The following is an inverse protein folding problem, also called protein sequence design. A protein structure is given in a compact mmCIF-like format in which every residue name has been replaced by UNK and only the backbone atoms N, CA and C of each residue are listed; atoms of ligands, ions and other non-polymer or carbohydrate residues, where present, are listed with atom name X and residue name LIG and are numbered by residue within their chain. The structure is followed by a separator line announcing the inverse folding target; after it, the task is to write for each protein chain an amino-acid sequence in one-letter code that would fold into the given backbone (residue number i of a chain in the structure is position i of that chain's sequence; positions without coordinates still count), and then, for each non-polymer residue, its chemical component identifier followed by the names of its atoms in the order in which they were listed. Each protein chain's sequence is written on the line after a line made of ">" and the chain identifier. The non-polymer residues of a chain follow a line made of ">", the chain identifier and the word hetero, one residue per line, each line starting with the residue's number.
data_IF_428692364150
#
_entry.id   IF_428692364150
#
_cell.length_a   1.000
_cell.length_b   1.000
_cell.length_c   1.000
_cell.angle_alpha   90.00
_cell.angle_beta   90.00
_cell.angle_gamma   90.00
#
_symmetry.space_group_name_H-M   'P 1'
#
loop_
_entity.id
_entity.type
_entity.pdbx_description
1 polymer ?
#
# COMPACT_ATOMS: atom_id res chain seq x y z
N UNK A 1 8.42 -4.18 -27.00
CA UNK A 1 8.20 -3.11 -26.93
C UNK A 1 8.19 -2.76 -25.61
N UNK A 2 9.58 -1.69 -24.80
CA UNK A 2 9.54 -1.64 -23.06
C UNK A 2 8.45 -0.68 -22.72
N UNK A 3 7.38 -1.00 -22.19
CA UNK A 3 6.30 -0.34 -21.08
C UNK A 3 6.42 -1.06 -19.99
N UNK A 4 6.68 0.10 -19.12
CA UNK A 4 6.66 -0.02 -17.23
C UNK A 4 5.16 -0.02 -16.92
N UNK A 5 4.91 -1.15 -16.41
CA UNK A 5 3.49 -1.89 -15.73
C UNK A 5 3.48 -1.54 -14.49
N UNK A 6 2.53 -0.54 -14.06
CA UNK A 6 2.01 0.13 -12.74
C UNK A 6 0.86 -0.98 -12.44
N UNK A 7 0.93 -2.08 -11.32
CA UNK A 7 -0.48 -2.08 -10.59
C UNK A 7 -1.01 -0.96 -9.62
N UNK A 8 -1.91 -0.92 -9.26
CA UNK A 8 -2.77 -0.04 -8.68
C UNK A 8 -3.90 -1.03 -7.77
N UNK A 9 -3.97 -0.87 -6.82
CA UNK A 9 -4.61 -1.70 -5.67
C UNK A 9 -5.56 -1.10 -4.44
N UNK A 10 -6.77 -0.68 -4.51
CA UNK A 10 -7.50 0.15 -4.23
C UNK A 10 -8.64 -0.80 -3.35
N UNK A 11 -8.67 -0.35 -1.97
CA UNK A 11 -9.46 -1.49 -0.75
C UNK A 11 -8.76 -1.93 -0.33
N UNK A 12 -9.18 -3.37 0.04
CA UNK A 12 -8.84 -4.07 0.65
C UNK A 12 -8.35 -5.83 -0.19
N UNK A 13 -8.29 -5.58 -1.65
CA UNK A 13 -8.21 -6.79 -2.14
C UNK A 13 -7.89 -7.98 -1.85
N UNK A 14 -6.46 -7.84 -1.14
CA UNK A 14 -5.95 -9.29 -0.42
C UNK A 14 -7.00 -9.38 0.63
N UNK A 15 -7.75 -8.98 1.29
CA UNK A 15 -9.03 -9.68 1.91
C UNK A 15 -9.93 -10.80 0.88
N UNK A 16 -10.13 -10.15 0.03
CA UNK A 16 -10.60 -10.95 -0.63
C UNK A 16 -9.71 -12.13 -1.65
N UNK A 17 -8.55 -12.85 -0.80
CA UNK A 17 -8.07 -13.71 -1.28
C UNK A 17 -6.77 -13.19 -2.96
N UNK A 18 -7.11 -11.81 -3.20
CA UNK A 18 -6.16 -11.52 -4.28
C UNK A 18 -4.29 -11.35 -3.87
N UNK A 19 -4.27 -11.87 -2.74
CA UNK A 19 -2.61 -11.30 -2.22
C UNK A 19 -1.51 -12.43 -3.03
N UNK A 20 -2.14 -13.85 -3.44
CA UNK A 20 -1.19 -14.65 -4.01
C UNK A 20 -0.67 -13.77 -5.66
N UNK A 21 -2.16 -13.37 -6.29
CA UNK A 21 -2.08 -12.80 -7.79
C UNK A 21 -0.92 -11.27 -7.61
N UNK A 22 -1.02 -11.07 -6.55
CA UNK A 22 -0.02 -9.98 -6.84
C UNK A 22 1.37 -10.29 -6.52
N UNK A 23 1.65 -11.03 -5.39
CA UNK A 23 2.73 -11.70 -5.36
C UNK A 23 3.35 -12.26 -7.25
N UNK A 24 2.12 -13.20 -7.16
CA UNK A 24 3.00 -13.56 -8.97
C UNK A 24 2.91 -12.60 -9.45
N UNK A 25 2.71 -11.66 -9.57
CA UNK A 25 3.15 -10.32 -10.52
C UNK A 25 4.07 -9.62 -10.31
N UNK A 26 4.05 -9.26 -9.20
CA UNK A 26 5.83 -9.15 -8.89
C UNK A 26 6.89 -10.00 -9.17
N UNK A 27 6.53 -11.53 -8.91
CA UNK A 27 7.72 -12.53 -9.06
C UNK A 27 7.88 -13.31 -10.40
N UNK A 28 6.78 -12.60 -11.28
CA UNK A 28 7.20 -12.66 -12.47
C UNK A 28 7.51 -11.33 -13.64
N UNK A 29 7.79 -10.53 -13.02
CA UNK A 29 8.12 -9.05 -13.26
C UNK A 29 7.22 -8.71 -14.04
N UNK A 30 6.03 -8.96 -14.27
CA UNK A 30 5.09 -8.11 -14.87
C UNK A 30 4.06 -7.16 -13.73
N UNK A 31 4.80 -6.45 -12.56
CA UNK A 31 4.88 -5.20 -12.05
C UNK A 31 5.44 -4.64 -12.14
N UNK A 32 6.27 -3.00 -12.61
CA UNK A 32 7.02 -2.57 -12.17
C UNK A 32 7.09 -1.58 -11.22
N UNK A 33 5.97 -0.93 -10.64
CA UNK A 33 5.71 -0.24 -9.57
C UNK A 33 4.14 -0.74 -9.35
N UNK A 34 3.98 -0.54 -8.06
CA UNK A 34 2.35 -0.44 -7.04
C UNK A 34 2.46 1.02 -6.55
N UNK A 35 1.00 1.54 -6.70
CA UNK A 35 0.09 1.86 -5.85
C UNK A 35 -1.25 1.59 -5.28
N UNK A 36 -0.95 1.77 -3.92
CA UNK A 36 -1.77 0.76 -3.34
C UNK A 36 -2.53 1.47 -1.88
N UNK A 37 -3.56 0.64 -1.28
CA UNK A 37 -4.08 1.13 -0.06
C UNK A 37 -3.46 0.65 1.33
N UNK A 38 -3.26 1.14 2.42
CA UNK A 38 -2.20 0.89 3.60
C UNK A 38 -3.52 -0.13 3.93
N UNK A 39 -4.69 -0.69 3.84
CA UNK A 39 -5.40 -1.59 4.19
C UNK A 39 -4.69 -2.78 3.38
N UNK A 40 -4.55 -3.11 1.73
CA UNK A 40 -3.82 -4.14 0.96
C UNK A 40 -2.29 -4.37 2.01
N UNK A 41 -1.49 -3.55 1.67
CA UNK A 41 -0.22 -3.75 2.22
C UNK A 41 0.25 -3.83 3.82
N UNK A 42 -0.53 -3.60 4.80
CA UNK A 42 -0.20 -3.19 5.97
C UNK A 42 -0.96 -4.02 6.42
N UNK A 43 -2.30 -4.10 6.46
CA UNK A 43 -3.61 -4.58 7.24
C UNK A 43 -3.45 -5.90 6.92
N UNK A 44 -3.44 -6.45 5.34
CA UNK A 44 -3.63 -7.64 4.74
C UNK A 44 -2.18 -8.03 4.77
N UNK A 45 -0.66 -7.66 3.70
CA UNK A 45 0.15 -8.57 3.24
C UNK A 45 1.03 -8.73 4.75
N UNK A 46 1.69 -7.81 5.73
CA UNK A 46 2.27 -7.29 6.49
C UNK A 46 1.84 -8.51 7.67
N UNK A 47 0.33 -8.22 8.04
CA UNK A 47 -0.10 -8.66 8.85
C UNK A 47 -0.06 -10.77 8.52
N UNK A 48 -0.12 -10.59 7.67
CA UNK A 48 0.04 -12.28 7.25
C UNK A 48 1.72 -12.60 6.91
N UNK A 49 2.50 -11.69 6.85
CA UNK A 49 3.84 -12.03 6.81
C UNK A 49 4.57 -12.16 8.23
N UNK A 50 3.69 -11.55 9.12
CA UNK A 50 3.75 -11.62 10.90
C UNK A 50 3.47 -13.10 11.42
N UNK A 51 2.35 -14.05 10.34
CA UNK A 51 2.28 -15.28 10.26
C UNK A 51 0.72 -15.38 11.12
N UNK A 52 -0.14 -13.39 10.91
CA UNK A 52 -1.60 -14.27 10.96
C UNK A 52 -2.34 -14.27 10.62
N UNK A 53 -3.69 -14.72 10.43
CA UNK A 53 -4.52 -14.79 9.06
C UNK A 53 -5.54 -14.21 9.19
N UNK A 54 -6.66 -14.32 7.90
CA UNK A 54 -7.55 -13.70 7.89
C UNK A 54 -8.47 -15.70 7.87
N UNK A 55 -9.87 -14.71 8.18
CA UNK A 55 -10.74 -15.78 8.32
C UNK A 55 -12.16 -15.39 7.44
N UNK A 56 -12.36 -16.33 6.57
CA UNK A 56 -13.80 -16.22 5.60
C UNK A 56 -14.79 -16.59 6.63
N UNK A 57 -15.95 -16.02 6.71
CA UNK A 57 -17.00 -15.98 7.87
C UNK A 57 -18.39 -16.60 6.77
N UNK A 58 -18.98 -17.48 7.39
CA UNK A 58 -20.06 -18.25 6.93
C UNK A 58 -21.26 -17.96 7.09
N UNK A 59 -21.45 -17.01 8.29
CA UNK A 59 -22.68 -16.29 8.45
C UNK A 59 -21.41 -14.98 9.37
N UNK A 60 -22.32 -13.63 8.96
CA UNK A 60 -22.07 -12.25 9.53
C UNK A 60 -22.99 -12.18 10.28
N UNK A 61 -22.55 -12.25 12.11
CA UNK A 61 -23.16 -11.60 12.86
C UNK A 61 -23.14 -10.45 12.72
N UNK A 62 -24.18 -9.48 13.91
CA UNK A 62 -23.63 -7.72 14.06
C UNK A 62 -22.75 -7.75 14.44
N UNK A 63 -22.64 -6.28 14.51
CA UNK A 63 -20.93 -5.55 14.49
C UNK A 63 -20.61 -5.55 16.61
N UNK A 64 -21.85 -5.20 17.08
CA UNK A 64 -21.85 -5.55 18.34
C UNK A 64 -21.16 -6.95 18.89
N UNK A 65 -21.76 -7.81 18.43
CA UNK A 65 -21.62 -9.19 18.17
C UNK A 65 -19.83 -8.71 18.46
N UNK A 66 -19.59 -9.10 17.09
CA UNK A 66 -17.86 -8.79 16.84
C UNK A 66 -16.94 -8.27 17.64
N UNK A 67 -17.63 -7.11 18.08
CA UNK A 67 -16.96 -6.59 18.65
C UNK A 67 -16.62 -6.50 19.71
N UNK A 68 -17.67 -7.36 20.91
CA UNK A 68 -17.38 -7.96 22.23
C UNK A 68 -16.81 -9.28 21.81
N UNK A 69 -16.04 -9.84 20.84
CA UNK A 69 -15.30 -10.71 20.87
C UNK A 69 -14.00 -10.77 19.88
N UNK A 70 -14.01 -9.07 20.13
CA UNK A 70 -12.04 -8.61 19.34
C UNK A 70 -12.11 -8.70 18.14
N UNK A 71 -13.19 -9.07 16.83
CA UNK A 71 -12.55 -9.37 15.85
C UNK A 71 -13.18 -7.84 15.22
N UNK A 72 -12.56 -7.57 14.37
CA UNK A 72 -12.81 -6.78 13.41
C UNK A 72 -13.01 -7.49 11.81
N UNK A 73 -13.77 -7.01 11.10
CA UNK A 73 -14.34 -7.55 9.71
C UNK A 73 -14.56 -6.38 8.74
N UNK A 74 -13.96 -6.99 7.17
CA UNK A 74 -14.43 -6.32 6.68
C UNK A 74 -14.99 -7.12 5.22
N UNK A 75 -16.86 -6.95 5.40
CA UNK A 75 -17.62 -7.70 4.70
C UNK A 75 -17.55 -9.08 5.56
N UNK A 76 -17.59 -10.36 4.76
CA UNK A 76 -17.55 -11.39 5.22
C UNK A 76 -16.05 -12.09 5.12
N UNK A 77 -14.99 -11.40 5.71
CA UNK A 77 -13.49 -11.53 6.18
C UNK A 77 -13.30 -10.88 7.43
N UNK A 78 -12.88 -11.71 8.46
CA UNK A 78 -12.35 -11.51 9.61
C UNK A 78 -11.24 -11.50 10.08
N UNK A 79 -10.60 -10.54 11.34
CA UNK A 79 -9.38 -10.16 11.14
C UNK A 79 -9.72 -10.44 12.73
N UNK A 80 -8.41 -11.05 13.34
CA UNK A 80 -8.67 -10.85 15.04
C UNK A 80 -7.43 -9.47 15.27
N UNK A 81 -8.70 -8.73 16.89
CA UNK A 81 -8.30 -7.44 16.40
C UNK A 81 -7.00 -7.31 17.79
N UNK A 82 -6.07 -8.67 18.50
CA UNK A 82 -4.99 -8.52 19.15
C UNK A 82 -4.26 -8.98 17.83
N UNK A 83 -4.27 -9.90 17.07
CA UNK A 83 -3.42 -9.80 16.10
C UNK A 83 -2.95 -8.51 15.25
N UNK A 84 -4.37 -7.80 15.24
CA UNK A 84 -3.91 -6.42 14.25
C UNK A 84 -3.45 -5.37 15.32
N UNK A 85 -3.15 -5.64 16.44
CA UNK A 85 -2.43 -4.83 17.29
C UNK A 85 -1.27 -5.22 17.22
N UNK A 86 -1.10 -6.23 17.22
CA UNK A 86 0.90 -6.49 17.42
C UNK A 86 1.21 -6.18 15.62
N UNK A 87 0.38 -6.13 14.53
CA UNK A 87 0.56 -5.26 13.57
C UNK A 87 0.92 -4.07 13.87
N UNK A 88 0.50 -3.48 14.64
CA UNK A 88 0.35 -1.70 15.11
C UNK A 88 2.14 -1.45 15.83
N UNK A 89 2.23 -2.54 16.50
CA UNK A 89 3.40 -2.47 17.69
C UNK A 89 4.43 -2.84 16.88
N UNK A 90 4.33 -3.93 15.97
CA UNK A 90 5.78 -4.20 15.19
C UNK A 90 5.97 -2.80 14.21
N UNK A 91 4.92 -2.20 13.58
CA UNK A 91 5.45 -0.93 13.39
C UNK A 91 5.80 0.42 14.18
N UNK A 92 5.52 0.37 15.00
CA UNK A 92 5.74 1.19 16.40
C UNK A 92 7.45 0.82 16.44
N UNK A 93 7.50 -0.38 16.71
CA UNK A 93 9.28 -0.78 17.24
C UNK A 93 9.81 -0.55 15.81
N UNK A 94 9.61 -0.88 14.90
CA UNK A 94 10.35 -0.65 13.52
C UNK A 94 10.38 1.14 13.21
N UNK A 95 9.57 1.85 13.80
CA UNK A 95 9.66 3.50 13.90
C UNK A 95 11.24 3.73 14.73
N UNK A 96 10.71 3.12 16.16
CA UNK A 96 11.87 3.19 16.63
C UNK A 96 13.60 3.10 16.18
N UNK A 97 13.41 1.75 15.88
CA UNK A 97 14.93 0.83 15.24
C UNK A 97 14.80 2.24 13.59
N UNK A 98 14.46 2.90 13.43
CA UNK A 98 14.65 3.86 11.96
C UNK A 98 15.70 5.39 12.34
N UNK A 99 16.25 5.89 11.82
CA UNK A 99 16.71 7.19 11.83
C UNK A 99 15.15 8.09 12.24
N UNK A 100 15.28 9.00 12.82
CA UNK A 100 14.60 10.16 12.93
C UNK A 100 14.62 11.58 11.97
N UNK A 101 13.76 10.91 10.98
CA UNK A 101 13.86 11.74 9.67
C UNK A 101 12.72 11.49 8.83
N UNK A 102 11.90 12.67 8.04
CA UNK A 102 10.66 12.16 6.74
C UNK A 102 11.50 11.26 6.24
N UNK A 103 10.26 10.28 5.82
CA UNK A 103 10.76 9.04 5.15
C UNK A 103 9.28 9.17 4.10
N UNK A 104 9.46 9.28 2.43
CA UNK A 104 8.41 8.59 2.13
C UNK A 104 7.71 7.57 2.30
N UNK A 105 6.52 7.07 2.10
CA UNK A 105 5.81 5.73 2.30
C UNK A 105 6.77 4.70 1.76
N UNK A 106 6.94 4.40 0.42
CA UNK A 106 7.64 3.59 -0.41
C UNK A 106 9.20 3.53 0.68
N UNK A 107 9.79 4.49 0.75
CA UNK A 107 11.29 4.17 1.69
C UNK A 107 10.86 3.01 2.83
N UNK A 108 9.32 3.81 3.74
CA UNK A 108 9.31 3.35 4.62
C UNK A 108 8.96 1.74 4.82
N UNK A 109 8.27 1.47 3.54
CA UNK A 109 7.75 -0.02 3.06
C UNK A 109 9.13 -0.69 2.42
N UNK A 110 10.16 -0.47 2.16
CA UNK A 110 11.39 -1.11 1.95
C UNK A 110 11.84 -0.98 2.90
N UNK A 111 12.33 -0.87 4.03
CA UNK A 111 12.64 -1.26 5.33
C UNK A 111 11.65 -1.83 6.14
N UNK A 112 10.54 -1.88 5.65
CA UNK A 112 9.53 -3.32 6.25
C UNK A 112 10.09 -4.44 5.55
N UNK A 113 10.27 -4.40 4.25
CA UNK A 113 10.46 -5.23 3.26
C UNK A 113 11.76 -6.05 3.60
N UNK A 114 12.60 -5.10 3.59
CA UNK A 114 14.56 -5.41 4.03
C UNK A 114 14.18 -6.32 5.74
N UNK A 115 13.51 -5.38 6.95
CA UNK A 115 13.08 -6.09 7.94
C UNK A 115 12.59 -7.63 7.81
N UNK A 116 11.52 -7.71 7.03
CA UNK A 116 11.04 -9.28 6.26
C UNK A 116 12.16 -9.95 6.11
N UNK A 117 12.82 -9.50 4.74
CA UNK A 117 14.01 -10.31 4.16
C UNK A 117 15.02 -10.72 5.23
N UNK A 118 15.29 -10.45 6.73
CA UNK A 118 16.36 -10.55 7.39
C UNK A 118 16.00 -11.98 8.39
N UNK A 119 14.92 -12.43 7.88
CA UNK A 119 14.13 -13.21 8.60
C UNK A 119 13.02 -13.04 9.71
N UNK A 120 12.98 -11.84 9.79
CA UNK A 120 11.96 -11.78 10.58
C UNK A 120 10.05 -12.19 10.01
N UNK A 121 10.28 -12.62 8.83
CA UNK A 121 9.45 -13.21 7.97
C UNK A 121 8.62 -14.74 8.41
N UNK A 122 7.61 -14.88 9.23
CA UNK A 122 6.81 -16.09 9.50
C UNK A 122 6.48 -16.77 8.56
N UNK A 123 5.96 -16.30 7.59
CA UNK A 123 4.97 -16.53 6.16
C UNK A 123 6.16 -16.12 5.22
N UNK A 124 6.45 -16.89 3.98
CA UNK A 124 7.87 -16.67 2.79
C UNK A 124 7.02 -16.14 1.90
N UNK A 125 5.54 -15.94 1.91
CA UNK A 125 4.70 -15.35 0.76
C UNK A 125 4.58 -13.67 0.62
N UNK A 126 5.01 -12.77 1.70
CA UNK A 126 4.72 -11.47 1.40
C UNK A 126 4.86 -10.77 0.21
N UNK A 127 3.91 -9.79 -0.27
CA UNK A 127 3.95 -9.02 -1.22
C UNK A 127 5.35 -7.50 -1.36
N UNK A 128 5.24 -7.37 0.37
CA UNK A 128 6.58 -6.12 0.63
C UNK A 128 7.73 -7.05 0.61
N UNK A 129 8.05 -8.35 0.97
CA UNK A 129 8.94 -9.17 0.84
C UNK A 129 9.39 -9.25 -0.48
N UNK A 130 8.52 -9.56 -1.24
CA UNK A 130 8.47 -10.16 -2.85
C UNK A 130 9.19 -8.66 -3.36
N UNK A 131 8.46 -7.83 -3.19
CA UNK A 131 8.86 -6.61 -3.49
C UNK A 131 10.12 -5.80 -3.49
N UNK A 132 10.19 -5.74 -2.43
CA UNK A 132 12.06 -5.31 -1.83
C UNK A 132 12.87 -6.27 -2.72
N UNK A 133 12.92 -7.78 -2.74
CA UNK A 133 13.57 -8.53 -3.27
C UNK A 133 13.97 -8.26 -4.74
N UNK A 134 13.05 -8.30 -5.42
CA UNK A 134 13.04 -7.83 -6.76
C UNK A 134 13.28 -6.43 -7.15
N UNK A 135 12.99 -5.09 -6.17
CA UNK A 135 13.21 -3.97 -6.67
C UNK A 135 11.94 -3.24 -6.77
N UNK A 136 11.25 -3.38 -6.63
CA UNK A 136 10.17 -2.67 -7.30
C UNK A 136 9.62 -2.24 -6.31
N UNK A 137 8.94 -0.51 -6.37
CA UNK A 137 8.55 0.30 -5.37
C UNK A 137 7.09 0.06 -5.26
N UNK A 138 6.74 0.30 -3.85
CA UNK A 138 5.50 0.30 -3.50
C UNK A 138 4.99 1.21 -2.56
N UNK A 139 4.23 2.36 -3.34
CA UNK A 139 3.63 3.61 -2.82
C UNK A 139 2.24 3.62 -2.12
N UNK A 140 2.24 4.24 -1.15
CA UNK A 140 0.37 4.58 -0.31
C UNK A 140 0.37 5.72 -0.43
N UNK A 141 -0.11 6.33 -1.00
CA UNK A 141 -0.23 7.65 -0.63
C UNK A 141 -1.37 8.37 0.45
N UNK A 142 -2.24 7.52 1.02
CA UNK A 142 -2.44 7.66 2.49
C UNK A 142 -1.40 6.87 3.71
N UNK A 143 -0.73 6.96 3.69
CA UNK A 143 -0.14 5.60 4.33
C UNK A 143 -0.56 5.96 6.17
N UNK A 144 -1.19 6.57 6.72
CA UNK A 144 -1.70 6.55 7.74
C UNK A 144 -3.26 6.04 8.42
N UNK A 145 -3.89 5.72 7.12
CA UNK A 145 -5.30 5.35 6.95
C UNK A 145 -4.94 3.92 7.02
N UNK A 146 -4.33 3.26 8.10
CA UNK A 146 -4.14 1.93 8.44
C UNK A 146 -3.49 1.35 9.37
N UNK A 147 -2.75 0.30 10.19
CA UNK A 147 -2.27 -0.26 11.33
C UNK A 147 -0.84 0.53 11.32
N UNK A 148 -0.54 0.99 10.19
CA UNK A 148 1.17 1.60 9.94
C UNK A 148 0.59 3.17 10.84
N UNK A 149 -0.33 3.20 10.72
CA UNK A 149 -0.57 5.37 11.36
C UNK A 149 -0.40 4.93 13.02
N UNK A 150 -1.35 3.89 13.45
CA UNK A 150 -1.50 3.43 15.10
C UNK A 150 0.21 3.46 15.45
N UNK A 151 0.79 2.46 14.41
CA UNK A 151 2.10 2.52 15.42
C UNK A 151 2.91 3.68 15.10
N UNK A 152 2.91 4.70 13.69
CA UNK A 152 3.42 6.17 14.12
C UNK A 152 3.10 6.58 14.93
N UNK A 153 1.99 6.98 14.72
CA UNK A 153 1.34 7.84 16.07
C UNK A 153 1.75 7.55 17.28
N UNK A 154 1.84 6.57 17.64
CA UNK A 154 1.90 5.78 18.87
C UNK A 154 3.95 6.37 18.91
N UNK A 155 4.49 5.72 17.74
CA UNK A 155 5.79 6.61 18.05
C UNK A 155 5.60 7.91 18.35
N UNK A 156 5.24 9.01 17.59
CA UNK A 156 5.42 10.28 17.35
C UNK A 156 5.12 10.49 19.11
N UNK A 157 4.39 10.32 19.46
CA UNK A 157 3.39 10.93 21.07
C UNK A 157 4.68 10.22 21.98
N UNK A 158 5.45 8.96 21.70
CA UNK A 158 6.35 8.96 23.05
C UNK A 158 7.88 9.64 22.92
N UNK A 159 8.21 9.30 21.63
CA UNK A 159 9.14 10.65 21.32
C UNK A 159 9.14 12.15 21.88
N UNK A 160 7.80 12.54 21.90
CA UNK A 160 7.77 14.14 21.85
C UNK A 160 7.51 14.40 23.25
N UNK A 161 7.13 13.37 23.93
CA UNK A 161 6.95 13.63 24.98
C UNK A 161 8.36 13.16 26.14
N UNK A 162 9.03 12.57 25.24
CA UNK A 162 10.61 12.51 25.69
C UNK A 162 11.31 13.27 25.26
N UNK A 163 11.33 14.34 24.80
CA UNK A 163 11.81 15.38 23.87
C UNK A 163 13.34 14.80 22.81
N UNK A 164 12.38 13.91 22.23
CA UNK A 164 13.26 13.34 21.16
C UNK A 164 12.61 13.45 20.13
N UNK A 165 13.85 13.80 19.04
CA UNK A 165 13.21 13.23 17.10
C UNK A 165 12.74 12.10 17.00
N UNK A 166 11.53 12.29 16.15
CA UNK A 166 10.71 11.05 15.35
C UNK A 166 10.79 11.29 13.84
N UNK A 167 10.47 10.38 13.09
CA UNK A 167 10.02 9.93 11.96
C UNK A 167 8.68 10.73 11.52
N UNK A 168 8.31 11.08 10.24
CA UNK A 168 7.21 11.24 9.29
C UNK A 168 7.63 10.38 8.19
N UNK A 169 6.05 10.50 7.74
CA UNK A 169 5.62 10.63 6.15
C UNK A 169 5.61 11.66 6.00
N UNK A 170 6.34 11.01 4.61
CA UNK A 170 6.41 12.57 3.62
C UNK A 170 5.72 11.82 2.36
N UNK A 171 4.43 12.60 2.04
CA UNK A 171 3.91 11.82 1.00
C UNK A 171 3.91 13.10 -0.10
N UNK A 172 4.32 13.98 0.05
CA UNK A 172 4.57 14.74 -1.57
C UNK A 172 6.30 14.28 -1.81
N UNK A 173 6.56 13.76 -0.83
CA UNK A 173 8.00 12.98 -1.26
C UNK A 173 7.68 11.83 -2.33
N UNK A 174 6.48 10.59 -1.56
CA UNK A 174 6.22 10.13 -2.44
C UNK A 174 5.30 10.37 -4.25
N UNK A 175 4.62 11.16 -3.94
CA UNK A 175 4.23 12.15 -5.40
C UNK A 175 5.73 12.40 -6.11
N UNK A 176 6.04 13.14 -5.76
CA UNK A 176 7.52 13.12 -6.52
C UNK A 176 8.57 12.23 -6.94
N UNK A 177 8.56 11.22 -5.94
CA UNK A 177 9.28 10.15 -6.74
C UNK A 177 8.54 8.82 -7.75
N UNK A 178 7.03 9.29 -7.51
CA UNK A 178 6.23 8.41 -8.39
C UNK A 178 6.49 9.23 -9.36
N UNK A 179 6.55 10.92 -9.76
CA UNK A 179 6.34 11.32 -11.16
C UNK A 179 7.68 11.35 -11.45
N UNK A 180 8.99 10.97 -11.20
CA UNK A 180 9.97 10.91 -12.07
C UNK A 180 10.40 9.66 -12.40
N UNK A 181 9.73 8.72 -11.52
CA UNK A 181 9.71 6.97 -12.28
C UNK A 181 8.62 7.16 -13.64
N UNK A 182 7.28 8.01 -13.61
CA UNK A 182 6.84 8.36 -14.76
C UNK A 182 7.90 8.85 -15.95
N UNK A 183 8.46 9.98 -15.87
CA UNK A 183 9.47 10.35 -16.90
C UNK A 183 10.39 9.59 -17.17
N UNK A 184 10.98 8.44 -16.32
CA UNK A 184 11.95 7.33 -16.66
C UNK A 184 11.70 6.72 -17.54
N UNK A 185 10.51 5.92 -17.26
CA UNK A 185 9.60 5.01 -17.73
C UNK A 185 8.92 5.02 -19.41
N UNK A 186 8.84 6.58 -19.72
CA UNK A 186 8.07 6.71 -20.99
C UNK A 186 6.87 6.65 -21.12
N UNK A 187 6.81 5.00 -21.77
CA UNK A 187 5.72 4.32 -22.11
C UNK A 187 5.50 3.69 -20.60
N UNK A 188 4.08 4.40 -20.42
CA UNK A 188 3.86 3.51 -18.77
C UNK A 188 2.31 2.62 -19.09
N UNK A 189 1.54 1.40 -18.47
CA UNK A 189 0.58 0.95 -18.11
C UNK A 189 0.34 1.12 -16.91
N UNK A 190 -1.08 1.06 -16.84
CA UNK A 190 -1.97 0.94 -15.59
C UNK A 190 -2.70 -0.54 -15.69
N UNK A 191 -2.70 -1.27 -14.81
CA UNK A 191 -3.55 -2.08 -14.34
C UNK A 191 -4.19 -1.78 -12.84
N UNK A 192 -5.51 -1.38 -13.00
CA UNK A 192 -6.19 -0.70 -11.67
C UNK A 192 -7.12 -2.11 -11.16
N UNK A 193 -7.25 -1.95 -10.07
CA UNK A 193 -7.89 -2.93 -9.21
C UNK A 193 -8.98 -2.06 -8.31
N UNK A 194 -9.73 -2.27 -8.39
CA UNK A 194 -11.11 -0.84 -7.38
C UNK A 194 -11.08 0.58 -8.24
N UNK A 195 -10.43 1.61 -7.25
CA UNK A 195 -10.28 2.84 -7.83
C UNK A 195 -9.89 3.84 -6.70
N UNK A 196 -10.38 5.04 -6.39
CA UNK A 196 -9.83 5.97 -5.50
C UNK A 196 -8.87 6.54 -5.42
N UNK A 197 -8.08 6.87 -4.09
CA UNK A 197 -6.41 7.44 -4.20
C UNK A 197 -5.56 7.03 -4.82
N UNK A 198 -5.30 5.53 -4.99
CA UNK A 198 -4.18 4.87 -5.72
C UNK A 198 -4.59 4.98 -6.89
N UNK A 199 -5.57 5.22 -7.72
CA UNK A 199 -5.66 5.16 -8.98
C UNK A 199 -5.80 6.97 -9.49
N UNK A 200 -6.17 8.34 -8.61
CA UNK A 200 -5.85 9.42 -8.86
C UNK A 200 -4.59 9.82 -8.69
N UNK A 201 -3.95 9.19 -7.53
CA UNK A 201 -2.29 9.43 -7.86
C UNK A 201 -1.33 8.70 -8.54
N UNK A 202 -1.77 7.56 -9.01
CA UNK A 202 -1.10 7.23 -9.96
C UNK A 202 -1.43 8.05 -11.74
N UNK A 203 -2.49 8.51 -12.08
CA UNK A 203 -2.63 9.05 -13.17
C UNK A 203 -2.16 10.70 -12.78
N UNK A 204 -2.52 11.09 -11.63
CA UNK A 204 -2.12 12.61 -11.50
C UNK A 204 -0.49 13.03 -11.90
N UNK A 205 0.38 11.94 -12.08
CA UNK A 205 1.77 11.75 -12.61
C UNK A 205 1.92 12.68 -13.61
N UNK A 206 1.00 12.54 -14.34
CA UNK A 206 1.63 13.24 -15.72
C UNK A 206 1.11 14.59 -15.03
N UNK A 207 0.16 15.02 -14.90
CA UNK A 207 -0.03 16.70 -14.32
C UNK A 207 1.13 17.16 -13.72
N UNK A 208 1.57 16.00 -12.57
CA UNK A 208 2.37 16.62 -11.67
C UNK A 208 4.04 16.70 -12.96
N UNK A 209 4.03 15.94 -13.69
CA UNK A 209 4.87 16.41 -14.74
C UNK A 209 5.58 17.93 -15.25
N UNK A 210 3.73 17.81 -15.83
CA UNK A 210 3.88 19.18 -17.21
C UNK A 210 4.37 20.13 -15.58
N UNK A 211 3.63 20.20 -14.37
CA UNK A 211 3.83 21.38 -13.35
C UNK A 211 5.36 21.94 -13.24
N UNK A 212 6.37 20.66 -13.42
CA UNK A 212 7.68 20.16 -13.09
C UNK A 212 8.44 20.67 -14.63
N UNK A 213 7.47 21.54 -15.25
CA UNK A 213 8.05 21.45 -16.80
C UNK A 213 8.69 21.13 -17.92
N UNK A 214 7.63 19.60 -17.81
CA UNK A 214 8.02 18.45 -19.07
C UNK A 214 6.53 18.25 -19.80
N UNK A 215 6.47 19.32 -20.58
CA UNK A 215 5.06 19.59 -21.67
C UNK A 215 5.17 18.40 -22.92
N UNK A 216 6.26 17.60 -22.52
CA UNK A 216 6.28 16.77 -23.73
C UNK A 216 5.79 15.10 -23.27
N UNK A 217 5.64 15.45 -21.67
CA UNK A 217 5.22 14.16 -20.97
C UNK A 217 3.98 13.08 -21.39
N UNK A 218 4.29 12.02 -21.94
CA UNK A 218 3.10 11.08 -22.31
C UNK A 218 2.40 11.07 -21.37
N UNK A 219 0.67 10.73 -21.98
CA UNK A 219 0.45 10.11 -20.80
C UNK A 219 0.02 8.76 -20.59
N UNK A 220 -0.59 7.73 -19.77
CA UNK A 220 -0.49 6.56 -19.73
C UNK A 220 -1.04 5.46 -20.57
N UNK A 221 -0.20 4.90 -21.65
CA UNK A 221 -0.59 4.50 -23.16
C UNK A 221 -1.53 3.46 -22.73
N UNK A 222 -1.45 2.52 -21.76
CA UNK A 222 -2.43 1.48 -21.31
C UNK A 222 -3.35 1.98 -20.35
N UNK A 223 -4.26 1.48 -20.17
CA UNK A 223 -4.89 1.28 -18.96
C UNK A 223 -6.54 0.35 -18.40
N UNK A 224 -6.39 -0.08 -18.23
CA UNK A 224 -7.57 -1.13 -17.52
C UNK A 224 -7.81 -1.07 -15.96
N UNK A 225 -9.02 -0.94 -15.64
CA UNK A 225 -9.41 -1.02 -14.81
C UNK A 225 -10.61 -1.90 -14.26
N UNK A 226 -10.74 -2.57 -13.22
CA UNK A 226 -11.22 -3.38 -12.57
C UNK A 226 -12.14 -3.07 -11.18
N UNK A 227 -13.47 -3.00 -11.58
CA UNK A 227 -14.35 -2.43 -10.15
C UNK A 227 -15.47 -2.61 -10.83
N UNK A 228 -16.30 -3.19 -8.90
CA UNK A 228 -17.97 -2.93 -9.14
C UNK A 228 -18.63 -1.74 -9.13
N UNK A 229 -17.69 -0.81 -8.86
CA UNK A 229 -18.25 0.68 -8.99
C UNK A 229 -18.65 0.86 -10.30
N UNK A 230 -19.93 2.01 -10.18
CA UNK A 230 -20.73 2.56 -11.00
C UNK A 230 -19.76 3.50 -11.84
N UNK A 231 -19.44 3.96 -12.89
CA UNK A 231 -18.97 4.74 -13.82
C UNK A 231 -18.96 6.74 -12.50
N UNK A 232 -20.19 6.29 -12.22
CA UNK A 232 -20.64 8.02 -11.55
C UNK A 232 -19.94 8.02 -9.98
N UNK A 233 -19.33 6.88 -9.83
CA UNK A 233 -18.52 6.68 -8.56
C UNK A 233 -17.49 7.41 -8.57
N UNK A 234 -17.04 7.92 -7.26
CA UNK A 234 -15.83 8.79 -7.48
C UNK A 234 -14.49 7.96 -7.40
N UNK A 235 -14.85 6.28 -6.86
CA UNK A 235 -13.65 5.62 -7.48
C UNK A 235 -13.51 5.62 -8.67
N UNK A 236 -14.59 6.00 -9.72
CA UNK A 236 -13.99 5.64 -11.17
C UNK A 236 -13.76 7.27 -11.86
N UNK A 237 -13.99 8.16 -10.61
CA UNK A 237 -13.58 9.87 -10.88
C UNK A 237 -14.25 10.35 -12.24
N UNK A 238 -15.46 8.99 -13.17
CA UNK A 238 -15.72 9.86 -14.54
C UNK A 238 -14.80 10.52 -15.67
N UNK A 239 -13.55 9.80 -15.58
CA UNK A 239 -12.10 9.88 -16.29
C UNK A 239 -11.92 9.42 -17.00
N UNK A 240 -11.06 9.83 -17.91
CA UNK A 240 -10.47 8.33 -18.78
C UNK A 240 -9.36 7.64 -18.55
N UNK A 241 -9.10 6.42 -18.70
CA UNK A 241 -8.23 5.50 -18.05
C UNK A 241 -6.68 6.85 -18.28
N UNK A 242 -6.65 6.90 -18.91
CA UNK A 242 -5.08 7.42 -19.56
C UNK A 242 -4.68 8.49 -18.77
#
# INVERSE_FOLDING_TARGET
>A
QKCSTWLIMAGSTGAGGCLHVWRDMVSYNMADAIVATGASIIDMDFLEALGFKHYQAKEVPDDNTLRSLYIDRIYDTYIDEEELQHVDNTIYELCNSLEARPYTSREFIWEIGKWLAAGNAKKKDSLIQRAYEKGVPIFVPAFSDCSAGFGIVKHQVERRKAGKPYLTIDSGGDFRELTEIKLAAGTTALFMVGGGVPKNFAQDTVVCAEILGHDDVEVHKYAVQITVADVRDGACSSSTLQ
#
